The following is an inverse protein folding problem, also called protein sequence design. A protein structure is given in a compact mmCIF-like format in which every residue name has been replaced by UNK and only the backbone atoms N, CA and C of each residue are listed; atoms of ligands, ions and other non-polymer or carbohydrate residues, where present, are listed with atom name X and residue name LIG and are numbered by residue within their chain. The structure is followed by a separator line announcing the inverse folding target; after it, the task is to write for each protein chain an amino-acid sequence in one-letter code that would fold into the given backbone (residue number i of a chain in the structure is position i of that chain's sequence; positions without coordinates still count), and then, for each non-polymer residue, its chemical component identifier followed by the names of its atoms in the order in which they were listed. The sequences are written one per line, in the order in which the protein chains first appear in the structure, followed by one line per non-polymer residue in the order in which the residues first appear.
data_IF_173633222267
#
_entry.id   IF_173633222267
#
_cell.length_a   1.000
_cell.length_b   1.000
_cell.length_c   1.000
_cell.angle_alpha   90.00
_cell.angle_beta   90.00
_cell.angle_gamma   90.00
#
_symmetry.space_group_name_H-M   'P 1'
#
loop_
_entity.id
_entity.type
_entity.pdbx_description
1 polymer ?
#
# COMPACT_ATOMS: atom_id res chain seq x y z
N UNK A 1 -11.60 -0.03 -0.42
CA UNK A 1 -11.81 -0.77 -0.97
C UNK A 1 -12.88 -0.45 -2.56
N UNK A 2 -13.24 0.98 -2.96
CA UNK A 2 -14.42 1.30 -3.75
C UNK A 2 -13.68 1.75 -4.92
N UNK A 3 -12.29 2.20 -4.60
CA UNK A 3 -11.16 1.90 -6.05
C UNK A 3 -10.99 0.98 -6.94
N UNK A 4 -10.70 -0.01 -6.06
CA UNK A 4 -9.89 -1.21 -6.79
C UNK A 4 -11.63 -1.90 -7.36
N UNK A 5 -12.59 -2.25 -6.62
CA UNK A 5 -13.85 -2.16 -6.81
C UNK A 5 -13.83 -2.08 -8.39
N UNK A 6 -13.98 -0.32 -8.65
CA UNK A 6 -13.96 0.96 -9.66
C UNK A 6 -13.07 0.34 -11.17
N UNK A 7 -11.77 0.07 -10.26
CA UNK A 7 -10.87 -0.07 -11.23
C UNK A 7 -10.94 -1.88 -12.31
N UNK A 8 -11.74 -2.43 -11.46
CA UNK A 8 -12.31 -3.55 -12.02
C UNK A 8 -13.56 -3.97 -13.02
N UNK A 9 -14.03 -3.11 -12.77
CA UNK A 9 -15.62 -3.07 -13.44
C UNK A 9 -15.12 -3.46 -14.62
N UNK A 10 -14.24 -2.27 -15.59
CA UNK A 10 -13.67 -2.85 -16.80
C UNK A 10 -12.78 -3.64 -17.36
N UNK A 11 -12.49 -4.36 -16.43
CA UNK A 11 -11.27 -5.41 -16.47
C UNK A 11 -12.14 -7.17 -16.96
N UNK A 12 -11.23 -7.64 -18.02
CA UNK A 12 -11.37 -9.14 -18.42
C UNK A 12 -11.40 -10.07 -17.09
N UNK A 13 -9.58 -9.12 -16.42
CA UNK A 13 -8.63 -10.07 -15.58
C UNK A 13 -8.59 -9.15 -14.22
N UNK A 14 -9.77 -9.47 -12.95
CA UNK A 14 -9.77 -8.76 -12.16
C UNK A 14 -8.22 -8.52 -11.36
N UNK A 15 -8.09 -7.28 -10.80
CA UNK A 15 -6.76 -6.95 -9.69
C UNK A 15 -7.41 -7.44 -8.16
N UNK A 16 -6.66 -8.64 -7.74
CA UNK A 16 -6.67 -8.69 -6.50
C UNK A 16 -6.11 -8.17 -5.52
N UNK A 17 -6.56 -7.95 -4.03
CA UNK A 17 -6.31 -7.03 -3.02
C UNK A 17 -4.85 -7.25 -2.86
N UNK A 18 -4.33 -8.67 -2.67
CA UNK A 18 -2.88 -9.00 -2.90
C UNK A 18 -1.97 -8.47 -3.61
N UNK A 19 -2.67 -8.11 -4.89
CA UNK A 19 -1.75 -7.70 -6.11
C UNK A 19 -1.63 -6.09 -6.31
N UNK A 20 -2.40 -5.24 -5.29
CA UNK A 20 -2.10 -3.81 -4.74
C UNK A 20 -1.23 -3.52 -3.59
N UNK A 21 -0.57 -2.48 -3.85
CA UNK A 21 -0.16 -1.46 -2.78
C UNK A 21 -0.34 -0.43 -2.40
N UNK A 22 -0.61 0.29 -1.27
CA UNK A 22 -1.31 1.13 -0.31
C UNK A 22 0.03 1.58 -0.07
N UNK A 23 0.42 3.24 -0.59
CA UNK A 23 1.52 4.19 -0.08
C UNK A 23 0.69 4.89 1.00
N UNK A 24 1.06 5.30 2.12
CA UNK A 24 0.30 6.05 2.99
C UNK A 24 1.08 6.49 3.72
N UNK A 25 0.77 8.09 4.51
CA UNK A 25 1.42 8.46 5.79
C UNK A 25 0.30 8.10 6.99
N UNK A 26 -0.83 7.85 7.21
CA UNK A 26 -1.78 8.11 8.57
C UNK A 26 -1.61 6.69 8.73
N UNK A 27 -1.51 5.92 10.27
CA UNK A 27 -1.92 4.77 10.70
C UNK A 27 -3.20 4.21 10.50
N UNK A 28 -4.23 5.33 10.46
CA UNK A 28 -5.63 4.64 9.67
C UNK A 28 -5.85 4.10 8.49
N UNK A 29 -4.89 5.03 7.47
CA UNK A 29 -4.84 4.33 6.11
C UNK A 29 -4.47 2.93 6.01
N UNK A 30 -3.31 3.30 7.22
CA UNK A 30 -2.27 1.65 6.57
C UNK A 30 -3.41 0.69 7.50
N UNK A 31 -3.87 0.60 8.75
CA UNK A 31 -5.18 -0.01 9.09
C UNK A 31 -6.13 -0.16 7.48
N UNK A 32 -6.62 0.55 7.05
CA UNK A 32 -7.51 0.01 6.21
C UNK A 32 -7.30 -0.72 5.28
N UNK A 33 -6.11 0.20 5.01
CA UNK A 33 -5.18 -1.23 3.34
C UNK A 33 -4.95 -2.36 3.87
N UNK A 34 -4.42 -2.58 5.10
CA UNK A 34 -4.15 -4.03 5.68
C UNK A 34 -5.88 -5.07 6.44
N UNK A 35 -6.77 -4.74 6.47
CA UNK A 35 -8.00 -4.86 6.33
C UNK A 35 -8.74 -5.24 5.33
N UNK A 36 -8.39 -4.50 4.38
CA UNK A 36 -8.58 -4.98 2.55
C UNK A 36 -7.88 -5.87 2.36
N UNK A 37 -6.68 -6.47 2.75
CA UNK A 37 -5.72 -7.66 1.99
C UNK A 37 -5.05 -7.32 1.02
N UNK A 38 -4.29 -5.62 1.29
CA UNK A 38 -3.18 -5.42 0.31
C UNK A 38 -2.40 -4.82 1.46
N UNK A 39 -1.08 -4.85 0.42
CA UNK A 39 0.17 -4.38 0.79
C UNK A 39 0.19 -3.16 1.19
N UNK A 40 1.29 -3.05 2.27
CA UNK A 40 1.73 -1.61 2.94
C UNK A 40 2.70 -0.95 3.18
N UNK A 41 2.68 0.32 2.26
CA UNK A 41 3.97 1.03 2.18
C UNK A 41 3.93 2.61 3.09
N UNK A 42 4.16 2.63 4.04
CA UNK A 42 4.53 4.05 4.93
C UNK A 42 5.09 4.60 4.58
N UNK A 43 4.80 6.24 4.27
CA UNK A 43 6.04 7.32 4.07
C UNK A 43 5.83 8.26 5.34
N UNK A 44 6.76 8.34 5.97
CA UNK A 44 6.54 9.45 7.14
C UNK A 44 6.90 10.64 7.01
N UNK A 45 6.08 11.52 6.37
CA UNK A 45 6.05 13.01 5.83
C UNK A 45 5.40 13.41 6.55
N UNK A 46 4.19 12.85 7.73
CA UNK A 46 3.15 13.19 8.47
C UNK A 46 3.39 12.98 10.21
N UNK A 47 3.61 11.30 10.02
CA UNK A 47 3.97 10.65 11.17
C UNK A 47 5.65 10.30 11.58
N UNK A 48 5.87 9.49 12.31
CA UNK A 48 7.13 9.12 12.85
C UNK A 48 7.01 7.38 12.32
N UNK A 49 8.23 7.22 12.04
CA UNK A 49 8.36 5.40 11.33
C UNK A 49 8.19 4.87 12.55
N UNK A 50 7.94 5.07 13.89
CA UNK A 50 7.10 4.51 15.27
C UNK A 50 6.05 4.16 15.18
N UNK A 51 5.62 5.05 14.21
CA UNK A 51 3.80 5.50 14.53
C UNK A 51 3.62 4.40 13.31
N UNK A 52 4.13 4.31 12.04
CA UNK A 52 3.49 3.42 11.08
C UNK A 52 4.36 1.64 10.72
N UNK A 53 4.61 1.50 11.59
CA UNK A 53 5.84 0.05 11.78
C UNK A 53 4.80 -1.39 11.43
N UNK A 54 3.61 -0.64 11.52
CA UNK A 54 2.59 -1.79 10.80
C UNK A 54 2.87 -1.86 9.70
N UNK A 55 3.29 -1.26 8.91
CA UNK A 55 3.45 -1.21 7.47
C UNK A 55 4.66 -1.99 6.89
N UNK A 56 4.28 -3.12 5.56
CA UNK A 56 5.50 -3.83 5.15
C UNK A 56 7.16 -3.50 5.18
N UNK A 57 6.51 -2.16 4.36
CA UNK A 57 7.85 -1.29 4.50
C UNK A 57 7.76 0.35 4.92
N UNK A 58 8.31 0.52 5.10
CA UNK A 58 8.73 1.56 5.93
C UNK A 58 9.85 3.42 5.30
N UNK A 59 9.40 4.06 4.58
CA UNK A 59 10.66 4.88 3.66
C UNK A 59 10.48 6.45 4.06
N UNK A 60 11.21 7.13 4.44
CA UNK A 60 11.46 8.57 4.40
C UNK A 60 10.46 9.35 3.15
N UNK A 61 11.08 8.97 2.02
CA UNK A 61 10.47 9.78 0.91
C UNK A 61 10.37 8.55 -0.27
N UNK A 62 9.32 9.18 -0.92
CA UNK A 62 9.06 7.88 -2.20
C UNK A 62 10.30 7.52 -3.61
N UNK A 63 11.09 8.61 -3.23
CA UNK A 63 12.16 8.77 -3.94
C UNK A 63 13.02 7.19 -3.70
N UNK A 64 12.78 6.65 -2.65
CA UNK A 64 13.64 4.97 -1.64
C UNK A 64 12.98 4.50 -2.44
N UNK A 65 11.76 4.60 -2.96
CA UNK A 65 11.66 3.52 -3.49
C UNK A 65 11.85 2.74 -5.12
N UNK A 66 11.83 2.08 -5.22
CA UNK A 66 11.97 1.06 -6.81
C UNK A 66 10.95 0.53 -7.22
N UNK A 67 10.95 -0.32 -8.16
CA UNK A 67 9.45 -0.85 -8.95
C UNK A 67 9.90 -2.56 -8.45
N UNK A 68 11.42 -2.57 -8.21
CA UNK A 68 11.84 -3.74 -7.68
C UNK A 68 11.24 -4.08 -6.27
N UNK A 69 11.41 -3.00 -5.15
CA UNK A 69 10.58 -3.06 -3.78
C UNK A 69 9.33 -3.78 -3.92
N UNK A 70 8.80 -2.83 -5.42
CA UNK A 70 7.29 -2.94 -5.19
C UNK A 70 6.56 -4.56 -5.74
N UNK A 71 7.42 -5.09 -6.44
CA UNK A 71 7.84 -6.55 -6.80
C UNK A 71 7.79 -7.38 -5.75
N UNK A 72 8.75 -7.19 -4.89
CA UNK A 72 8.70 -8.05 -3.65
C UNK A 72 7.68 -8.41 -2.63
N UNK A 73 6.98 -7.05 -2.49
CA UNK A 73 5.41 -7.20 -1.70
C UNK A 73 4.33 -7.67 -2.57
N UNK A 74 4.41 -7.75 -3.59
CA UNK A 74 3.31 -8.49 -4.55
C UNK A 74 3.49 -10.09 -4.93
N UNK A 75 4.83 -10.52 -4.19
CA UNK A 75 5.76 -11.43 -4.96
C UNK A 75 4.64 -13.01 -4.45
#
# INVERSE_FOLDING_TARGET
LLSLQRLNESRENPITANQCIVIEDSHWGLEAAKAAGMHTIAVTNSYDAEQLSMAEKVVAKLNELSIGDLQQLCS
#
